data_IF_578617610019
#
_entry.id   IF_578617610019
#
_cell.length_a   1.000
_cell.length_b   1.000
_cell.length_c   1.000
_cell.angle_alpha   90.00
_cell.angle_beta   90.00
_cell.angle_gamma   90.00
#
_symmetry.space_group_name_H-M   'P 1'
#
loop_
_entity.id
_entity.type
_entity.pdbx_description
1 polymer ?
#
# COMPACT_ATOMS: atom_id res chain seq x y z
N UNK A 1 -11.17 8.53 -8.01
CA UNK A 1 -10.82 10.03 -7.45
C UNK A 1 -10.71 10.18 -5.93
N UNK A 2 -9.20 10.23 -5.58
CA UNK A 2 -8.86 10.19 -4.05
C UNK A 2 -9.74 11.90 -3.36
N UNK A 3 -10.69 11.90 -2.80
CA UNK A 3 -10.74 12.90 -2.17
C UNK A 3 -10.39 13.06 -0.77
N UNK A 4 -9.46 12.08 -0.33
CA UNK A 4 -8.17 12.29 0.82
C UNK A 4 -7.53 13.43 0.67
N UNK A 5 -7.19 14.40 1.40
CA UNK A 5 -6.12 15.41 1.44
C UNK A 5 -4.90 15.71 2.17
N UNK A 6 -3.58 16.16 1.92
CA UNK A 6 -2.55 16.22 3.01
C UNK A 6 -3.12 16.72 3.98
N UNK A 7 -3.27 16.47 5.24
CA UNK A 7 -3.24 17.28 6.68
C UNK A 7 -4.57 16.40 6.97
N UNK A 8 -5.81 15.55 6.38
CA UNK A 8 -6.78 14.55 6.66
C UNK A 8 -5.75 13.23 7.46
N UNK A 9 -6.98 13.16 8.29
CA UNK A 9 -7.13 12.02 9.37
C UNK A 9 -6.95 10.52 8.05
N UNK A 10 -5.87 9.74 8.34
CA UNK A 10 -6.10 8.52 7.72
C UNK A 10 -6.67 8.02 8.18
N UNK A 11 -8.20 7.45 6.86
CA UNK A 11 -8.95 5.89 7.71
C UNK A 11 -8.35 5.09 8.46
N UNK A 12 -8.82 4.79 9.78
CA UNK A 12 -8.31 3.44 10.43
C UNK A 12 -9.09 2.23 9.60
N UNK A 13 -8.14 1.25 10.16
CA UNK A 13 -8.99 -0.03 9.47
C UNK A 13 -8.35 -1.02 10.33
N UNK A 14 -9.11 -2.45 9.77
CA UNK A 14 -8.62 -3.64 10.65
C UNK A 14 -8.46 -4.39 9.57
N UNK A 15 -7.08 -5.33 8.87
CA UNK A 15 -7.16 -5.69 7.84
C UNK A 15 -5.89 -7.33 8.71
N UNK A 16 -6.49 -8.39 7.94
CA UNK A 16 -5.31 -9.59 8.15
C UNK A 16 -4.45 -9.74 7.41
N UNK A 17 -3.31 -9.66 7.37
CA UNK A 17 -2.17 -9.90 7.02
C UNK A 17 -2.15 -11.24 6.29
N UNK A 18 -0.74 -11.92 5.94
CA UNK A 18 -0.71 -13.06 4.95
C UNK A 18 -0.18 -14.06 6.23
N UNK A 19 -0.35 -13.87 7.55
CA UNK A 19 -0.25 -14.80 8.71
C UNK A 19 -1.81 -15.14 9.55
N UNK A 20 -2.65 -14.13 8.97
CA UNK A 20 -4.07 -14.29 9.71
C UNK A 20 -4.61 -13.05 10.52
N UNK A 21 -3.58 -12.52 10.94
CA UNK A 21 -3.37 -11.65 12.02
C UNK A 21 -3.99 -10.39 11.63
N UNK A 22 -4.92 -9.11 12.42
CA UNK A 22 -5.54 -8.31 12.42
C UNK A 22 -4.18 -7.23 12.60
N UNK A 23 -4.20 -6.41 11.81
CA UNK A 23 -3.39 -5.29 11.81
C UNK A 23 -4.32 -3.80 11.40
N UNK A 24 -3.85 -3.11 12.07
CA UNK A 24 -5.10 -1.72 12.14
C UNK A 24 -3.63 -0.22 12.04
N UNK A 25 -4.00 0.16 11.45
CA UNK A 25 -3.02 1.49 11.09
C UNK A 25 -2.92 2.29 12.50
N UNK A 26 -3.81 2.19 13.35
CA UNK A 26 -3.70 2.89 14.67
C UNK A 26 -2.26 1.85 15.64
N UNK A 27 -1.96 0.69 15.19
CA UNK A 27 -1.00 -0.25 15.94
C UNK A 27 0.17 0.62 15.36
N UNK A 28 0.50 1.77 14.50
CA UNK A 28 1.96 1.93 13.96
C UNK A 28 1.39 3.32 14.61
N UNK A 29 0.81 4.01 15.20
CA UNK A 29 1.22 5.22 16.00
C UNK A 29 2.41 5.43 16.72
N UNK A 30 3.19 7.19 16.39
CA UNK A 30 4.53 7.39 16.36
C UNK A 30 5.56 7.10 15.59
N UNK A 31 4.86 5.89 14.66
CA UNK A 31 5.77 5.62 13.36
C UNK A 31 5.13 6.39 12.30
N UNK A 32 6.07 6.60 10.93
CA UNK A 32 5.34 6.66 9.62
C UNK A 32 5.19 5.71 9.18
N UNK A 33 4.03 5.87 8.20
CA UNK A 33 3.61 4.29 7.43
C UNK A 33 3.56 4.71 5.78
N UNK A 34 4.30 4.13 5.22
CA UNK A 34 3.79 4.06 3.65
C UNK A 34 3.01 3.24 3.54
N UNK A 35 1.51 3.43 3.22
CA UNK A 35 0.65 2.95 3.01
C UNK A 35 0.04 2.50 1.33
N UNK A 36 0.63 1.80 0.79
CA UNK A 36 0.52 1.42 -0.51
C UNK A 36 -0.67 0.30 -1.05
N UNK A 37 -1.66 0.68 -2.29
CA UNK A 37 -2.42 0.10 -2.51
C UNK A 37 -1.54 -0.41 -3.97
N UNK A 38 -1.98 -1.58 -4.10
CA UNK A 38 -1.74 -2.42 -5.78
C UNK A 38 -2.69 -2.92 -6.44
N UNK A 39 -3.23 -3.16 -7.71
CA UNK A 39 -3.85 -4.07 -8.22
C UNK A 39 -3.84 -5.77 -8.27
N UNK A 40 -3.04 -6.15 -7.87
CA UNK A 40 -2.87 -7.84 -7.83
C UNK A 40 -1.80 -8.04 -7.69
N UNK A 41 -1.48 -9.48 -6.60
CA UNK A 41 -0.47 -10.35 -6.38
C UNK A 41 0.07 -10.73 -7.54
N UNK A 42 1.40 -11.01 -7.60
CA UNK A 42 2.30 -11.71 -8.46
C UNK A 42 1.94 -11.48 -10.32
N UNK A 43 1.34 -10.07 -10.42
CA UNK A 43 1.53 -9.52 -11.38
C UNK A 43 2.83 -8.66 -11.78
N UNK A 44 3.28 -8.18 -13.01
CA UNK A 44 4.60 -7.55 -13.37
C UNK A 44 4.95 -6.28 -12.68
N UNK A 45 3.76 -5.27 -12.95
CA UNK A 45 4.05 -4.22 -12.04
C UNK A 45 4.10 -4.10 -10.27
N UNK A 46 3.43 -4.87 -10.09
CA UNK A 46 2.75 -5.06 -8.57
C UNK A 46 4.36 -5.65 -7.96
N UNK A 47 4.79 -6.86 -8.86
CA UNK A 47 5.95 -7.79 -7.74
C UNK A 47 7.31 -6.68 -8.37
N UNK A 48 7.49 -5.68 -9.02
CA UNK A 48 8.60 -5.03 -9.22
C UNK A 48 8.04 -3.95 -8.26
N UNK A 49 7.03 -3.23 -7.90
CA UNK A 49 6.91 -2.59 -6.73
C UNK A 49 7.33 -2.61 -5.51
N UNK A 50 6.61 -4.29 -5.15
CA UNK A 50 6.84 -4.77 -4.20
C UNK A 50 8.60 -4.98 -3.87
N UNK A 51 9.21 -5.74 -4.67
CA UNK A 51 11.01 -5.60 -4.43
C UNK A 51 11.52 -4.75 -4.60
N UNK A 52 11.07 -3.37 -5.18
CA UNK A 52 11.28 -2.11 -5.02
C UNK A 52 11.38 -1.63 -3.37
N UNK A 53 10.47 -2.11 -2.67
CA UNK A 53 10.24 -1.60 -1.31
C UNK A 53 10.64 -2.55 -0.05
N UNK A 54 11.23 -3.83 -0.64
CA UNK A 54 12.01 -4.85 0.28
C UNK A 54 13.59 -4.74 -0.35
N UNK A 55 13.93 -3.99 -1.14
CA UNK A 55 15.46 -3.63 -1.70
C UNK A 55 15.71 -2.78 -0.54
N UNK A 56 14.95 -1.75 -0.65
CA UNK A 56 14.74 -0.04 0.02
C UNK A 56 14.88 -0.58 1.83
N UNK A 57 13.86 -1.51 2.33
CA UNK A 57 13.40 -1.12 3.26
C UNK A 57 13.58 -1.41 4.78
N UNK A 58 15.47 -1.58 4.59
CA UNK A 58 16.03 -1.64 5.74
C UNK A 58 16.46 -0.13 5.82
N UNK A 59 16.45 0.99 4.96
CA UNK A 59 16.34 2.29 5.20
C UNK A 59 15.68 2.73 5.39
N UNK A 60 14.25 2.45 5.10
CA UNK A 60 13.33 2.90 5.68
C UNK A 60 12.84 2.97 6.76
N UNK A 61 13.51 0.93 7.66
CA UNK A 61 13.63 1.11 8.99
C UNK A 61 14.36 1.92 9.79
N UNK A 62 14.94 2.38 9.25
CA UNK A 62 16.12 3.36 9.91
C UNK A 62 15.44 4.92 9.67
N UNK A 63 14.55 5.11 9.35
CA UNK A 63 14.05 6.23 9.14
C UNK A 63 12.43 6.28 10.22
N UNK A 64 12.36 5.18 10.95
CA UNK A 64 11.10 4.85 11.51
C UNK A 64 9.81 4.94 10.95
N UNK A 65 10.19 4.13 9.30
CA UNK A 65 9.15 3.87 8.67
C UNK A 65 8.57 2.75 8.32
N UNK A 66 7.47 2.42 8.63
CA UNK A 66 6.32 0.75 8.39
C UNK A 66 5.96 1.07 7.23
N UNK A 67 6.01 -0.29 6.29
CA UNK A 67 5.62 -0.37 4.98
C UNK A 67 4.91 -1.53 5.22
N UNK A 68 3.08 -1.09 4.49
CA UNK A 68 2.30 -1.68 4.37
C UNK A 68 1.68 -1.76 2.97
N UNK A 69 1.56 -3.03 2.38
CA UNK A 69 1.22 -3.54 0.81
C UNK A 69 -0.45 -3.90 1.56
N UNK A 70 -1.28 -2.97 0.12
CA UNK A 70 -2.78 -3.59 0.17
C UNK A 70 -3.34 -4.08 -1.01
N UNK A 71 -4.05 -5.12 -0.88
CA UNK A 71 -4.68 -4.97 -2.23
C UNK A 71 -6.16 -6.11 -1.87
N UNK A 72 -6.82 -6.29 -3.19
CA UNK A 72 -8.07 -7.05 -2.69
C UNK A 72 -8.24 -8.63 -2.50
N UNK A 73 -6.68 -9.12 -2.74
CA UNK A 73 -6.26 -10.44 -2.47
C UNK A 73 -6.31 -11.05 -1.26
N UNK A 74 -6.78 -12.21 -1.38
CA UNK A 74 -7.08 -12.60 -0.24
C UNK A 74 -5.27 -13.10 0.54
N UNK A 75 -5.59 -13.57 1.98
CA UNK A 75 -4.56 -14.04 2.52
C UNK A 75 -3.48 -15.14 2.32
N UNK A 76 -4.49 -16.24 1.63
CA UNK A 76 -3.63 -17.27 1.26
C UNK A 76 -2.73 -16.67 -0.45
N UNK A 77 -3.10 -15.66 -0.89
CA UNK A 77 -2.62 -14.97 -2.03
C UNK A 77 -1.50 -14.47 -1.79
N UNK A 78 -1.59 -13.55 -0.55
CA UNK A 78 -0.27 -12.60 -0.03
C UNK A 78 0.43 -13.99 0.52
N UNK A 79 0.30 -14.83 1.06
CA UNK A 79 1.14 -15.85 1.77
C UNK A 79 2.12 -16.28 0.96
N UNK A 80 1.73 -16.60 -0.34
CA UNK A 80 2.32 -17.17 -1.65
C UNK A 80 3.14 -16.11 -2.16
N UNK A 81 2.32 -14.53 -2.64
CA UNK A 81 3.45 -14.01 -2.87
C UNK A 81 4.73 -13.22 -2.43
N UNK A 82 4.61 -12.88 -0.59
CA UNK A 82 5.32 -12.59 0.34
C UNK A 82 6.39 -14.09 0.65
N UNK A 83 6.14 -15.06 0.11
CA UNK A 83 7.19 -15.97 -0.02
C UNK A 83 7.74 -16.30 -1.09
N UNK A 84 7.41 -16.04 -2.40
CA UNK A 84 7.90 -16.23 -3.40
C UNK A 84 8.78 -15.10 -3.67
N UNK A 85 8.99 -14.21 -3.21
CA UNK A 85 9.67 -13.20 -3.30
C UNK A 85 10.62 -12.41 -2.24
N UNK A 86 10.17 -13.63 -0.89
CA UNK A 86 10.89 -12.82 0.05
C UNK A 86 10.60 -11.40 0.71
N UNK A 87 8.97 -11.27 0.78
CA UNK A 87 9.04 -9.79 1.25
C UNK A 87 9.18 -9.63 2.88
N UNK A 88 9.46 -8.54 3.44
CA UNK A 88 9.84 -8.59 4.78
C UNK A 88 8.84 -8.14 5.21
N UNK A 89 7.76 -7.55 4.66
CA UNK A 89 6.77 -6.55 5.16
C UNK A 89 5.34 -7.33 4.52
N UNK A 90 4.05 -6.12 5.70
CA UNK A 90 3.33 -6.49 5.76
C UNK A 90 2.44 -6.56 4.42
N UNK A 91 1.48 -7.97 4.08
CA UNK A 91 0.38 -7.70 2.83
C UNK A 91 -0.30 -7.84 3.52
N UNK A 92 -1.47 -6.77 3.40
CA UNK A 92 -2.99 -6.91 4.13
C UNK A 92 -4.17 -6.98 3.37
N UNK A 93 -5.38 -8.08 3.47
CA UNK A 93 -5.59 -8.73 2.66
C UNK A 93 -7.26 -7.72 2.86
N UNK A 94 -7.75 -6.93 2.03
CA UNK A 94 -8.69 -5.97 1.57
C UNK A 94 -10.09 -6.79 0.67
N UNK A 95 -10.12 -8.17 0.93
CA UNK A 95 -11.10 -9.06 -0.15
C UNK A 95 -12.59 -8.35 -0.14
N UNK A 96 -12.77 -7.88 0.89
CA UNK A 96 -14.49 -6.89 0.61
C UNK A 96 -14.48 -5.81 0.04
N UNK A 97 -13.36 -5.19 0.06
CA UNK A 97 -12.45 -4.22 -1.09
C UNK A 97 -13.32 -2.61 0.04
N UNK A 98 -13.66 -2.56 1.69
CA UNK A 98 -14.01 -1.91 2.15
C UNK A 98 -12.78 -0.35 2.26
N UNK A 99 -11.76 -1.15 2.46
CA UNK A 99 -10.66 -0.20 3.09
C UNK A 99 -10.29 0.70 1.68
N UNK A 100 -9.81 0.03 0.40
CA UNK A 100 -9.51 0.32 -0.67
C UNK A 100 -10.69 1.56 -1.29
N UNK A 101 -12.24 1.22 -1.06
CA UNK A 101 -13.21 2.53 -1.57
C UNK A 101 -13.16 3.30 -0.44
N UNK A 102 -12.73 3.01 0.97
CA UNK A 102 -12.71 4.13 2.10
C UNK A 102 -11.15 5.51 1.47
N UNK A 103 -10.38 4.82 0.78
CA UNK A 103 -9.17 5.27 0.58
C UNK A 103 -9.10 6.33 -1.02
N UNK A 104 -10.32 5.83 -1.43
CA UNK A 104 -10.89 6.00 -3.27
C UNK A 104 -9.70 5.77 -4.02
N UNK A 105 -9.39 4.66 -3.79
CA UNK A 105 -8.95 4.03 -4.97
C UNK A 105 -9.35 2.43 -5.56
N UNK A 106 -10.12 2.34 -5.21
CA UNK A 106 -11.02 1.14 -5.79
C UNK A 106 -12.01 1.93 -6.30
N UNK A 107 -11.67 1.76 -8.18
CA UNK A 107 -12.34 2.58 -9.50
C UNK A 107 -12.45 1.85 -10.47
N UNK A 108 -13.46 2.62 -11.22
CA UNK A 108 -13.65 1.77 -12.38
C UNK A 108 -12.34 2.41 -13.50
N UNK A 109 -12.02 1.26 -13.95
CA UNK A 109 -11.47 0.86 -15.05
C UNK A 109 -11.68 0.89 -16.64
N UNK A 110 -10.77 0.75 -17.27
CA UNK A 110 -11.12 0.10 -18.70
C UNK A 110 -10.33 -0.41 -19.64
N UNK A 111 -9.68 -1.82 -19.97
CA UNK A 111 -9.19 -2.32 -20.51
C UNK A 111 -9.28 -3.58 -22.00
N UNK A 112 -8.96 -2.08 -23.18
CA UNK A 112 -9.40 -3.22 -24.07
C UNK A 112 -10.85 -3.02 -24.55
N UNK A 113 -11.25 -2.03 -24.11
CA UNK A 113 -12.72 -1.67 -24.51
C UNK A 113 -13.96 -2.08 -23.30
N UNK A 114 -13.16 -3.04 -22.09
CA UNK A 114 -13.93 -3.88 -21.20
C UNK A 114 -13.46 -3.09 -19.95
N UNK A 115 -14.89 -2.53 -19.10
CA UNK A 115 -14.65 -1.81 -17.92
C UNK A 115 -14.66 -3.06 -16.67
N UNK A 116 -13.95 -2.81 -15.68
CA UNK A 116 -14.16 -3.58 -14.50
C UNK A 116 -13.51 -2.45 -13.43
N UNK A 117 -13.74 -3.01 -11.85
CA UNK A 117 -13.71 -1.99 -11.06
C UNK A 117 -12.50 -2.78 -10.53
N UNK A 118 -11.01 -1.68 -9.99
CA UNK A 118 -9.91 -2.42 -9.60
C UNK A 118 -9.25 -1.44 -8.96
N UNK A 119 -8.05 -1.43 -7.92
CA UNK A 119 -7.54 -0.71 -7.28
C UNK A 119 -6.55 0.25 -8.35
N UNK A 120 -6.69 1.46 -8.33
CA UNK A 120 -5.47 2.15 -9.23
C UNK A 120 -4.44 2.33 -8.06
N UNK A 121 -3.25 1.78 -8.51
CA UNK A 121 -2.27 1.94 -8.52
C UNK A 121 -1.62 3.37 -7.27
N UNK A 122 -1.95 3.69 -6.06
CA UNK A 122 -1.52 4.89 -4.87
C UNK A 122 -0.97 4.24 -4.11
N UNK A 123 -0.42 5.53 -3.82
CA UNK A 123 0.24 5.49 -2.07
C UNK A 123 -0.22 6.92 -1.02
N UNK A 124 -0.28 6.53 0.14
CA UNK A 124 -0.18 7.17 1.05
C UNK A 124 0.73 7.53 2.50
N UNK A 125 1.64 8.45 2.68
CA UNK A 125 2.76 8.65 3.49
C UNK A 125 1.49 9.67 4.57
N UNK A 126 1.45 8.20 5.75
CA UNK A 126 1.07 8.78 7.39
C UNK A 126 1.99 8.86 8.08
N UNK A 127 2.01 10.26 8.94
CA UNK A 127 2.73 10.38 9.73
C UNK A 127 2.23 10.13 10.86
N UNK A 128 3.49 10.44 12.45
CA UNK A 128 3.31 9.51 13.25
C UNK A 128 1.83 9.84 14.27
N UNK A 129 1.21 10.94 13.57
CA UNK A 129 0.22 11.35 14.22
C UNK A 129 -0.86 10.27 13.45
N UNK A 130 -0.92 10.04 12.58
CA UNK A 130 -1.93 9.26 11.93
C UNK A 130 -2.62 10.23 10.67
N UNK A 131 -1.77 11.60 10.41
CA UNK A 131 -2.37 12.20 9.27
C UNK A 131 -1.43 11.84 8.16
N UNK A 132 -2.33 12.31 6.92
CA UNK A 132 -2.21 11.74 5.86
C UNK A 132 -0.53 12.92 5.22
N UNK A 133 0.70 12.49 5.10
CA UNK A 133 1.40 13.45 5.20
C UNK A 133 1.76 13.40 3.47
N UNK A 134 1.58 13.00 2.68
CA UNK A 134 1.64 12.71 1.05
C UNK A 134 0.64 11.87 0.49
N UNK A 135 -0.03 12.28 -0.30
CA UNK A 135 -0.93 11.04 -1.68
C UNK A 135 0.06 10.89 -3.11
N UNK A 136 0.11 9.56 -3.19
CA UNK A 136 0.77 9.38 -4.72
C UNK A 136 -0.63 8.99 -5.19
N UNK A 137 -1.13 9.39 -6.25
CA UNK A 137 -1.74 8.67 -6.86
C UNK A 137 -1.77 7.84 -8.73
N UNK A 138 -2.19 7.17 -8.33
CA UNK A 138 -2.26 6.44 -9.82
C UNK A 138 -0.54 6.35 -10.23
N UNK A 139 0.36 5.60 -9.86
CA UNK A 139 2.31 5.75 -9.80
C UNK A 139 2.43 4.88 -10.76
N UNK A 140 3.54 4.80 -11.35
CA UNK A 140 4.19 3.99 -12.07
C UNK A 140 5.26 3.00 -10.93
N UNK A 141 5.30 1.84 -11.12
CA UNK A 141 5.53 0.81 -10.38
C UNK A 141 7.11 0.68 -10.40
N UNK A 142 7.67 1.17 -11.29
CA UNK A 142 9.59 0.95 -12.01
C UNK A 142 10.15 2.30 -10.42
N UNK A 143 9.48 3.54 -11.33
CA UNK A 143 9.50 4.45 -10.45
C UNK A 143 9.39 5.04 -9.33
N UNK A 144 8.24 4.88 -8.21
CA UNK A 144 7.41 5.52 -7.32
C UNK A 144 8.46 4.95 -5.88
N UNK A 145 9.92 3.93 -6.02
CA UNK A 145 10.60 3.81 -5.17
C UNK A 145 11.30 5.20 -5.24
N UNK A 146 11.73 5.68 -5.85
CA UNK A 146 12.43 7.10 -5.99
C UNK A 146 11.83 8.43 -5.64
N UNK A 147 10.46 8.63 -5.93
CA UNK A 147 9.29 9.06 -4.89
C UNK A 147 9.18 9.19 -3.34
N UNK A 148 9.28 8.32 -3.11
CA UNK A 148 8.94 7.44 -1.51
C UNK A 148 10.24 8.13 -0.65
N UNK A 149 11.46 7.66 -1.66
CA UNK A 149 12.32 7.82 -0.71
C UNK A 149 12.89 9.22 -0.83
N UNK A 150 12.76 9.77 -2.15
CA UNK A 150 12.66 11.57 -2.10
C UNK A 150 12.17 12.08 -0.58
N UNK A 151 10.94 11.52 -0.61
CA UNK A 151 9.76 12.34 0.64
C UNK A 151 10.42 11.85 2.13
N UNK A 152 11.06 11.39 2.39
CA UNK A 152 11.66 10.72 3.05
C UNK A 152 13.38 11.61 3.46
N UNK A 153 13.66 11.87 2.20
CA UNK A 153 14.87 13.07 2.65
C UNK A 153 15.11 14.16 2.71
N UNK A 154 13.58 14.65 2.76
CA UNK A 154 13.28 16.60 3.44
C UNK A 154 13.39 16.72 4.70
#
# INVERSE_FOLDING_TARGET
>A
MINLKIGDKAPDFALKDAEGKTVKLSDFKGKKVVLYFYPKDDTSGCTKEACNFRDNLDALKKLNVEVLGVSNDDEASHKKFAEKYSLPFRLLADADKKVSREYRVYELKNMYGKEYYGITRSTFVIDENGKIQQIYYKVKAEEHINEIMAEFKK
#
